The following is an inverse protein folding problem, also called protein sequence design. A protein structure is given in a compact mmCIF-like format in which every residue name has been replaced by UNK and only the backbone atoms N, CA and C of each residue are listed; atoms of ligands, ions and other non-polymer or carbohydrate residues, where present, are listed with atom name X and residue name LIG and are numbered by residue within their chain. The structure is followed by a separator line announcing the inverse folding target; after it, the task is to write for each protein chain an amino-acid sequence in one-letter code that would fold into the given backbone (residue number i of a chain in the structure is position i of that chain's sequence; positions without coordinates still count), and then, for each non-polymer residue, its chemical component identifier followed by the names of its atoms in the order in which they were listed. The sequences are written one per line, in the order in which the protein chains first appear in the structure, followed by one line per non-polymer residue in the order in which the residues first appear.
data_IF_101330165731
#
_entry.id   IF_101330165731
#
_cell.length_a   1.000
_cell.length_b   1.000
_cell.length_c   1.000
_cell.angle_alpha   90.00
_cell.angle_beta   90.00
_cell.angle_gamma   90.00
#
_symmetry.space_group_name_H-M   'P 1'
#
loop_
_entity.id
_entity.type
_entity.pdbx_description
1 polymer ?
#
# COMPACT_ATOMS: atom_id res chain seq x y z
N UNK A 1 -1.92 25.40 29.01
CA UNK A 1 -2.26 25.67 28.04
C UNK A 1 -2.07 24.05 27.44
N UNK A 2 -2.88 23.56 26.94
CA UNK A 2 -2.78 21.76 26.67
C UNK A 2 -1.92 21.86 25.10
N UNK A 3 -1.30 20.83 25.29
CA UNK A 3 -0.25 20.45 23.92
C UNK A 3 -1.56 20.56 22.44
N UNK A 4 -1.01 21.23 21.75
CA UNK A 4 -1.39 21.30 20.68
C UNK A 4 -1.64 19.65 19.62
N UNK A 5 -2.43 18.94 20.17
CA UNK A 5 -3.23 17.69 19.42
C UNK A 5 -2.97 17.48 17.98
N UNK A 6 -2.96 18.61 17.14
CA UNK A 6 -3.59 18.68 16.17
C UNK A 6 -2.90 17.73 14.82
N UNK A 7 -1.74 16.96 14.87
CA UNK A 7 -1.02 16.52 14.05
C UNK A 7 -0.95 15.17 14.35
N UNK A 8 -1.98 13.99 15.36
CA UNK A 8 -1.62 12.61 15.13
C UNK A 8 -2.78 11.92 15.01
N UNK A 9 -3.29 11.50 13.82
CA UNK A 9 -4.36 10.96 13.35
C UNK A 9 -4.19 10.25 11.80
N UNK A 10 -4.26 8.70 11.69
CA UNK A 10 -4.15 8.14 10.45
C UNK A 10 -5.24 6.72 10.31
N UNK A 11 -5.66 6.83 9.16
CA UNK A 11 -6.07 5.18 8.93
C UNK A 11 -5.41 4.78 7.66
N UNK A 12 -5.39 3.73 7.40
CA UNK A 12 -4.58 2.82 6.20
C UNK A 12 -4.55 4.23 4.77
N UNK A 13 -5.25 4.59 4.67
CA UNK A 13 -4.86 5.72 3.71
C UNK A 13 -4.17 6.49 4.19
N UNK A 14 -4.55 7.48 5.30
CA UNK A 14 -3.87 8.56 5.83
C UNK A 14 -2.22 8.47 6.02
N UNK A 15 -1.65 7.39 6.69
CA UNK A 15 -0.70 6.59 7.14
C UNK A 15 0.37 6.92 5.96
N UNK A 16 -0.02 6.02 4.50
CA UNK A 16 0.66 6.34 3.35
C UNK A 16 0.98 7.46 3.03
N UNK A 17 0.40 8.25 3.16
CA UNK A 17 0.42 9.86 2.60
C UNK A 17 1.17 10.79 3.21
N UNK A 18 1.08 10.23 5.13
CA UNK A 18 1.58 11.08 6.06
C UNK A 18 3.19 10.32 5.95
N UNK A 19 3.54 9.57 5.35
CA UNK A 19 4.82 9.06 5.20
C UNK A 19 5.35 9.91 3.81
N UNK A 20 4.82 10.75 3.63
CA UNK A 20 4.99 11.57 2.92
C UNK A 20 4.85 13.06 2.57
N UNK A 21 4.52 13.38 4.12
CA UNK A 21 4.21 14.91 4.94
C UNK A 21 5.70 14.85 5.88
N UNK A 22 6.34 14.84 5.59
CA UNK A 22 7.48 15.45 6.49
C UNK A 22 6.87 17.30 6.35
N UNK A 23 6.31 17.45 7.14
CA UNK A 23 6.13 18.81 7.63
C UNK A 23 7.69 18.79 8.43
N UNK A 24 8.13 19.61 7.83
CA UNK A 24 9.58 20.49 8.66
C UNK A 24 9.02 20.98 9.59
N UNK A 25 8.76 20.20 10.59
CA UNK A 25 8.81 20.08 11.75
C UNK A 25 10.55 20.69 12.02
N UNK A 26 10.90 21.92 12.34
CA UNK A 26 12.49 22.50 12.54
C UNK A 26 12.49 22.05 13.96
N UNK A 27 13.04 20.56 14.30
CA UNK A 27 13.75 20.38 15.48
C UNK A 27 14.48 21.03 16.16
N UNK A 28 13.47 21.81 16.83
CA UNK A 28 14.91 22.66 17.91
C UNK A 28 14.91 21.68 18.49
N UNK A 29 16.01 21.54 19.16
CA UNK A 29 17.06 20.41 19.56
C UNK A 29 16.69 20.48 21.00
N UNK A 30 15.37 19.67 21.49
CA UNK A 30 14.75 19.49 22.77
C UNK A 30 15.23 18.27 23.40
N UNK A 31 16.44 18.38 24.24
CA UNK A 31 16.75 17.50 25.29
C UNK A 31 15.98 16.63 26.22
N UNK A 32 14.52 16.94 25.68
CA UNK A 32 13.75 16.09 25.93
C UNK A 32 13.72 14.73 25.56
N UNK A 33 13.08 13.44 26.62
CA UNK A 33 12.89 12.36 25.89
C UNK A 33 12.05 12.08 24.99
N UNK A 34 12.11 11.45 24.12
CA UNK A 34 10.78 11.66 23.22
C UNK A 34 10.16 10.30 23.18
N UNK A 35 9.11 10.23 23.49
CA UNK A 35 8.09 9.19 24.02
C UNK A 35 7.94 8.63 22.58
N UNK A 36 7.60 6.93 22.48
CA UNK A 36 6.98 6.37 21.51
C UNK A 36 6.12 6.90 20.33
N UNK A 37 5.20 7.57 21.39
CA UNK A 37 3.55 8.25 20.82
C UNK A 37 4.17 9.30 20.46
N UNK A 38 5.20 9.80 20.10
CA UNK A 38 5.23 11.63 19.44
C UNK A 38 5.80 10.87 18.08
N UNK A 39 5.98 10.02 17.73
CA UNK A 39 7.04 9.36 16.63
C UNK A 39 6.27 8.06 15.68
N UNK A 40 5.78 7.53 16.63
CA UNK A 40 4.90 6.11 16.06
C UNK A 40 3.43 5.72 16.43
N UNK A 41 2.40 6.06 15.04
CA UNK A 41 1.31 5.75 15.33
C UNK A 41 0.75 4.43 14.84
N UNK A 42 -0.16 4.41 15.40
CA UNK A 42 -0.95 2.67 14.97
C UNK A 42 -2.36 2.77 15.24
N UNK A 43 -3.06 2.13 14.72
CA UNK A 43 -4.64 1.76 14.72
C UNK A 43 -5.02 0.29 14.30
N UNK A 44 -6.22 -0.02 14.51
CA UNK A 44 -6.87 -1.16 14.36
C UNK A 44 -8.03 -1.13 13.36
N UNK A 45 -8.03 -1.71 12.09
CA UNK A 45 -8.91 -1.29 11.59
C UNK A 45 -9.99 -2.70 10.96
N UNK A 46 -11.41 -2.34 11.13
CA UNK A 46 -12.01 -2.95 10.52
C UNK A 46 -12.38 -2.25 8.77
N UNK A 47 -11.77 -3.15 8.24
CA UNK A 47 -11.96 -3.03 6.27
C UNK A 47 -13.21 -3.53 6.07
N UNK A 48 -14.01 -3.35 4.99
CA UNK A 48 -15.02 -3.97 4.04
C UNK A 48 -14.61 -3.09 2.46
N UNK A 49 -14.28 -4.48 1.54
CA UNK A 49 -13.73 -4.42 0.70
C UNK A 49 -14.89 -4.69 -0.76
N UNK A 50 -15.10 -4.28 -1.56
CA UNK A 50 -15.39 -4.53 -2.51
C UNK A 50 -14.89 -4.25 -4.10
N UNK A 51 -15.80 -5.48 -5.03
CA UNK A 51 -15.01 -5.72 -6.29
C UNK A 51 -13.29 -5.62 -5.99
N UNK A 52 -12.41 -6.15 -5.29
CA UNK A 52 -10.92 -5.97 -5.51
C UNK A 52 -10.78 -7.08 -6.55
N UNK A 53 -9.16 -6.36 -6.68
CA UNK A 53 -8.99 -6.66 -8.48
C UNK A 53 -7.39 -7.49 -8.32
N UNK A 54 -6.96 -7.70 -7.21
CA UNK A 54 -6.19 -8.41 -6.88
C UNK A 54 -5.62 -9.83 -7.63
N UNK A 55 -6.42 -10.49 -7.87
CA UNK A 55 -6.65 -11.55 -8.22
C UNK A 55 -7.31 -11.66 -9.81
N UNK A 56 -7.39 -12.78 -10.63
CA UNK A 56 -8.19 -13.38 -11.64
C UNK A 56 -9.62 -12.90 -11.55
N UNK A 57 -10.39 -13.08 -10.53
CA UNK A 57 -11.64 -12.89 -9.98
C UNK A 57 -11.82 -11.61 -9.03
N UNK A 58 -13.24 -11.37 -9.30
CA UNK A 58 -13.64 -10.16 -8.25
C UNK A 58 -14.00 -10.65 -6.91
N UNK A 59 -13.88 -9.76 -5.97
CA UNK A 59 -13.96 -10.98 -4.69
C UNK A 59 -14.49 -9.12 -3.90
N UNK A 60 -14.85 -9.51 -2.85
CA UNK A 60 -15.57 -9.02 -1.51
C UNK A 60 -14.90 -9.31 -0.40
N UNK A 61 -14.60 -8.76 0.88
CA UNK A 61 -14.29 -9.25 1.82
C UNK A 61 -14.60 -8.65 3.22
N UNK A 62 -14.25 -8.61 4.34
CA UNK A 62 -13.94 -8.08 5.36
C UNK A 62 -13.47 -8.32 6.73
N UNK A 63 -12.20 -7.83 6.64
CA UNK A 63 -11.30 -8.01 7.96
C UNK A 63 -10.76 -7.42 8.56
N UNK A 64 -10.03 -7.92 9.76
CA UNK A 64 -9.22 -6.96 10.72
C UNK A 64 -7.62 -6.33 9.91
N UNK A 65 -7.59 -5.10 10.21
CA UNK A 65 -5.94 -4.93 9.87
C UNK A 65 -5.68 -4.06 10.82
N UNK A 66 -4.28 -4.67 11.14
CA UNK A 66 -3.14 -3.30 12.35
C UNK A 66 -2.19 -2.68 11.07
N UNK A 67 -2.45 -1.56 11.21
CA UNK A 67 -1.45 -0.24 10.47
C UNK A 67 -0.48 0.56 12.05
N UNK A 68 0.26 1.13 11.06
CA UNK A 68 1.39 1.59 11.90
C UNK A 68 2.19 2.60 11.00
N UNK A 69 2.34 3.36 11.22
CA UNK A 69 3.37 4.76 10.57
C UNK A 69 4.23 5.07 11.56
N UNK A 70 5.16 5.31 11.17
CA UNK A 70 7.01 6.41 12.19
C UNK A 70 7.26 6.93 11.30
N UNK A 71 7.55 8.33 11.74
CA UNK A 71 8.67 9.18 10.95
C UNK A 71 9.79 9.85 12.24
N UNK A 72 11.03 8.95 12.07
CA UNK A 72 11.91 10.22 12.96
C UNK A 72 13.39 10.09 12.67
N UNK A 73 13.46 11.55 12.46
CA UNK A 73 15.13 11.60 11.99
C UNK A 73 15.28 11.17 10.58
N UNK A 74 16.17 10.12 10.58
CA UNK A 74 16.52 9.34 9.05
C UNK A 74 15.57 8.20 9.03
N UNK A 75 14.99 7.60 9.64
CA UNK A 75 14.14 6.75 9.07
C UNK A 75 12.44 6.99 9.42
N UNK A 76 11.62 6.17 8.03
CA UNK A 76 10.26 6.48 7.38
C UNK A 76 9.80 5.44 7.16
N UNK A 77 8.02 5.20 8.26
CA UNK A 77 8.15 3.73 7.76
C UNK A 77 6.24 3.87 8.44
N UNK A 78 6.13 2.85 7.22
CA UNK A 78 4.61 2.59 7.01
C UNK A 78 4.44 1.19 6.76
N UNK A 79 3.26 0.52 7.62
CA UNK A 79 3.08 -0.84 6.86
C UNK A 79 1.91 -0.94 7.85
N UNK A 80 1.15 -2.54 7.08
CA UNK A 80 0.02 -2.95 7.89
C UNK A 80 0.55 -4.72 7.80
N UNK A 81 -0.71 -4.97 8.35
CA UNK A 81 -1.01 -6.61 8.59
C UNK A 81 -2.26 -6.72 8.69
N UNK A 82 -2.87 -7.68 7.61
CA UNK A 82 -4.40 -7.95 7.74
C UNK A 82 -4.32 -9.27 7.74
N UNK A 83 -5.72 -9.50 9.08
CA UNK A 83 -6.09 -10.42 9.26
C UNK A 83 -7.61 -11.23 8.78
N UNK A 84 -7.10 -11.80 7.55
CA UNK A 84 -8.44 -11.94 6.32
C UNK A 84 -9.59 -13.19 7.17
N UNK A 85 -9.07 -14.19 8.02
CA UNK A 85 -10.05 -14.83 8.72
C UNK A 85 -10.66 -14.32 9.75
N UNK A 86 -10.14 -13.27 9.92
CA UNK A 86 -10.69 -13.19 11.37
C UNK A 86 -12.42 -12.78 12.22
N UNK A 87 -13.23 -12.79 10.82
CA UNK A 87 -14.45 -12.70 11.13
C UNK A 87 -15.00 -13.60 10.55
N UNK A 88 -14.70 -14.71 10.70
CA UNK A 88 -15.05 -15.48 11.00
C UNK A 88 -14.36 -16.51 9.25
N UNK A 89 -13.27 -16.43 8.68
CA UNK A 89 -12.93 -17.21 7.59
C UNK A 89 -12.42 -18.43 8.10
N UNK A 90 -13.05 -19.44 6.99
CA UNK A 90 -12.74 -20.59 7.30
C UNK A 90 -11.51 -21.32 6.27
N UNK A 91 -10.91 -22.57 6.17
CA UNK A 91 -10.08 -22.90 5.67
C UNK A 91 -10.43 -22.05 4.18
N UNK A 92 -11.85 -21.97 3.89
CA UNK A 92 -11.90 -21.48 2.39
C UNK A 92 -12.26 -20.50 2.15
N UNK A 93 -11.81 -19.67 3.06
CA UNK A 93 -11.80 -17.75 3.08
C UNK A 93 -11.73 -17.81 1.43
N UNK A 94 -12.97 -16.92 0.79
CA UNK A 94 -12.66 -16.43 -0.84
C UNK A 94 -12.30 -15.37 -0.50
N UNK A 95 -12.16 -14.44 0.25
CA UNK A 95 -11.93 -13.04 0.22
C UNK A 95 -10.95 -12.37 -1.13
N UNK A 96 -10.17 -11.75 -0.68
CA UNK A 96 -9.05 -11.32 -1.37
C UNK A 96 -8.02 -12.14 -1.52
N UNK A 97 -7.77 -12.67 -0.87
CA UNK A 97 -6.97 -14.11 -0.84
C UNK A 97 -7.39 -15.47 -0.88
N UNK A 98 -6.39 -15.86 -2.39
CA UNK A 98 -6.69 -16.92 -2.21
C UNK A 98 -6.25 -18.27 -1.41
N UNK A 99 -6.97 -19.31 -1.36
CA UNK A 99 -6.44 -20.66 -0.39
C UNK A 99 -6.76 -20.40 0.63
N UNK A 100 -7.23 -19.08 1.45
CA UNK A 100 -7.63 -18.66 3.03
C UNK A 100 -6.60 -18.29 3.66
N UNK A 101 -5.83 -17.35 3.14
CA UNK A 101 -4.45 -17.15 4.00
C UNK A 101 -4.80 -16.39 5.02
N UNK A 102 -3.68 -16.79 6.45
CA UNK A 102 -4.50 -16.22 7.09
C UNK A 102 -3.44 -15.17 8.28
N UNK A 103 -2.77 -14.51 7.39
CA UNK A 103 -1.91 -13.13 6.74
C UNK A 103 -1.73 -12.47 5.58
N UNK A 104 -1.99 -11.27 5.57
CA UNK A 104 -0.98 -10.60 4.79
C UNK A 104 -0.56 -8.93 5.29
N UNK A 105 0.59 -9.02 4.42
CA UNK A 105 1.05 -7.98 5.41
C UNK A 105 1.99 -7.11 4.19
N UNK A 106 2.36 -5.90 4.24
CA UNK A 106 3.35 -4.77 3.88
C UNK A 106 3.42 -3.98 4.42
N UNK A 107 5.16 -3.97 4.43
CA UNK A 107 6.43 -2.93 5.21
C UNK A 107 6.66 -1.70 3.90
N UNK A 108 6.97 -0.38 4.04
CA UNK A 108 7.35 0.08 3.47
C UNK A 108 8.69 0.81 4.38
N UNK A 109 9.54 0.41 4.95
CA UNK A 109 10.67 1.42 5.23
C UNK A 109 11.66 2.49 4.36
N UNK A 110 11.39 3.11 4.67
CA UNK A 110 12.76 4.56 4.12
C UNK A 110 13.58 4.90 5.02
N UNK A 111 14.66 4.80 4.49
CA UNK A 111 16.26 5.40 5.10
C UNK A 111 16.39 6.90 4.33
N UNK A 112 16.36 7.69 5.18
CA UNK A 112 17.43 9.13 4.70
C UNK A 112 18.68 8.91 4.46
N UNK A 113 18.75 9.20 3.36
CA UNK A 113 20.30 9.50 2.86
C UNK A 113 20.70 10.69 3.08
N UNK A 114 19.73 11.30 2.98
CA UNK A 114 20.97 13.01 3.48
C UNK A 114 21.02 13.05 4.89
N UNK A 115 20.17 12.69 5.65
CA UNK A 115 20.47 12.48 7.11
C UNK A 115 21.46 11.62 7.62
N UNK A 116 21.48 10.33 6.85
CA UNK A 116 22.51 8.98 7.51
C UNK A 116 23.75 9.71 7.00
N UNK A 117 24.00 10.41 5.41
CA UNK A 117 25.07 10.60 5.15
C UNK A 117 25.88 12.22 5.43
N UNK A 118 24.94 12.86 6.57
CA UNK A 118 24.77 14.32 6.65
C UNK A 118 25.15 15.46 5.50
N UNK A 119 24.47 14.64 4.62
CA UNK A 119 24.88 15.65 3.19
C UNK A 119 23.03 16.38 3.20
N UNK A 120 23.30 17.36 2.13
CA UNK A 120 21.84 17.97 1.46
C UNK A 120 22.06 17.63 0.24
N UNK A 121 21.18 16.20 -0.28
CA UNK A 121 21.27 16.41 -1.97
C UNK A 121 20.18 16.95 -2.28
N UNK A 122 19.08 17.88 -2.05
CA UNK A 122 18.26 18.70 -2.34
C UNK A 122 18.64 19.50 -3.69
N UNK A 123 18.04 19.30 -4.35
CA UNK A 123 17.78 20.36 -5.89
C UNK A 123 16.36 20.45 -6.75
N UNK A 124 16.09 21.65 -6.63
CA UNK A 124 14.85 21.86 -7.06
C UNK A 124 13.32 21.79 -6.39
N UNK A 125 12.39 20.76 -6.98
CA UNK A 125 11.37 20.31 -5.75
C UNK A 125 11.61 19.25 -4.98
N UNK A 126 12.90 18.47 -5.23
CA UNK A 126 13.59 17.55 -4.42
C UNK A 126 13.83 17.70 -3.48
N UNK A 127 13.40 17.77 -2.05
CA UNK A 127 13.72 17.91 -0.92
C UNK A 127 14.28 16.52 0.19
N UNK A 128 13.99 16.19 -0.21
CA UNK A 128 14.96 14.80 0.44
C UNK A 128 14.97 13.24 -0.18
N UNK A 129 15.73 12.58 -0.21
CA UNK A 129 15.69 11.09 -0.90
C UNK A 129 16.47 10.51 0.00
N UNK A 130 15.54 9.00 -0.19
CA UNK A 130 15.44 7.89 0.66
C UNK A 130 16.07 6.75 0.01
N UNK A 131 16.94 6.02 0.83
CA UNK A 131 16.50 4.41 0.27
C UNK A 131 15.25 3.74 0.61
N UNK A 132 14.65 3.53 -0.21
CA UNK A 132 13.10 2.82 -0.18
C UNK A 132 12.84 1.56 -0.22
N UNK A 133 12.28 1.23 0.22
CA UNK A 133 11.52 -0.46 0.63
C UNK A 133 10.41 -0.69 0.73
N UNK A 134 10.02 -1.86 -0.24
CA UNK A 134 8.46 -1.77 -0.15
C UNK A 134 8.80 -3.37 -0.04
N UNK A 135 8.32 -4.13 1.00
CA UNK A 135 7.72 -5.68 1.03
C UNK A 135 6.31 -5.95 1.35
N UNK A 136 6.13 -7.43 0.62
CA UNK A 136 4.66 -7.73 0.59
C UNK A 136 4.97 -8.68 0.66
N UNK A 137 4.32 -9.00 1.80
CA UNK A 137 4.19 -11.12 1.86
C UNK A 137 2.25 -10.98 2.34
N UNK A 138 1.95 -12.77 2.00
CA UNK A 138 0.58 -13.39 1.70
C UNK A 138 1.39 -14.71 2.42
N UNK A 139 0.91 -14.78 3.35
CA UNK A 139 0.97 -16.12 3.72
C UNK A 139 0.75 -17.42 2.87
N UNK A 140 -0.22 -17.22 2.82
CA UNK A 140 -0.88 -18.24 2.25
C UNK A 140 -1.22 -19.73 3.09
N UNK A 141 -1.68 -20.45 2.69
CA UNK A 141 -2.00 -21.80 3.62
C UNK A 141 -1.15 -22.81 3.01
N UNK A 142 -0.78 -22.96 1.31
CA UNK A 142 0.40 -23.92 0.83
C UNK A 142 1.26 -22.57 0.04
N UNK A 143 2.03 -23.41 -0.63
CA UNK A 143 2.99 -23.16 -1.63
C UNK A 143 2.43 -21.91 -2.89
N UNK A 144 1.74 -22.41 -3.41
CA UNK A 144 1.21 -21.83 -4.27
C UNK A 144 0.18 -20.55 -3.84
N UNK A 145 -0.31 -20.32 -2.76
CA UNK A 145 -1.00 -19.23 -2.05
C UNK A 145 -0.18 -18.50 -1.46
N UNK A 146 0.84 -18.24 -1.63
CA UNK A 146 1.97 -17.52 -1.26
C UNK A 146 2.84 -16.45 -2.04
N UNK A 147 2.72 -15.63 -1.43
CA UNK A 147 3.42 -14.11 -2.02
C UNK A 147 4.94 -13.59 -1.21
N UNK A 148 6.05 -13.23 -1.41
CA UNK A 148 7.05 -12.82 -0.46
C UNK A 148 8.03 -11.64 -2.10
N UNK A 149 7.00 -10.94 -2.13
CA UNK A 149 7.97 -9.80 -3.32
C UNK A 149 8.96 -8.70 -1.97
N UNK A 150 9.56 -8.15 -2.51
CA UNK A 150 10.57 -7.24 -2.15
C UNK A 150 10.82 -6.35 -3.50
N UNK A 151 10.51 -4.94 -3.06
CA UNK A 151 10.83 -3.69 -3.86
C UNK A 151 12.04 -3.37 -3.08
N UNK A 152 13.02 -3.02 -3.90
CA UNK A 152 14.24 -1.73 -3.55
C UNK A 152 14.68 -0.59 -4.53
N UNK A 153 14.61 0.28 -3.80
CA UNK A 153 15.64 1.65 -4.79
C UNK A 153 15.02 3.28 -4.38
N UNK A 154 15.22 3.68 -4.60
CA UNK A 154 15.36 5.10 -4.57
C UNK A 154 13.97 6.33 -4.51
N UNK A 155 13.84 6.89 -2.99
CA UNK A 155 12.45 7.54 -3.27
C UNK A 155 13.11 9.01 -3.07
N UNK A 156 12.27 9.90 -2.98
CA UNK A 156 12.19 11.54 -2.76
C UNK A 156 11.02 12.46 -1.85
N UNK A 157 10.78 12.89 -1.24
CA UNK A 157 9.71 13.89 -0.93
C UNK A 157 10.18 15.28 -1.86
N UNK A 158 8.84 15.91 -2.44
CA UNK A 158 8.45 17.11 -3.09
C UNK A 158 7.87 18.08 -2.41
N UNK A 159 8.66 19.39 -2.89
CA UNK A 159 7.79 20.50 -2.34
C UNK A 159 7.38 21.04 -3.88
N UNK A 160 5.95 20.88 -3.85
CA UNK A 160 5.02 21.01 -4.82
C UNK A 160 4.63 22.75 -4.75
N UNK A 161 5.08 23.59 -3.74
CA UNK A 161 4.58 25.08 -3.29
C UNK A 161 3.16 25.16 -3.03
N UNK A 162 2.25 23.52 -2.96
CA UNK A 162 1.10 23.97 -2.64
C UNK A 162 1.21 23.05 -0.86
N UNK A 163 0.13 23.33 -0.41
CA UNK A 163 -0.40 22.76 1.45
C UNK A 163 -0.83 21.52 1.07
N UNK A 164 0.06 20.39 -0.15
CA UNK A 164 0.08 18.90 0.23
C UNK A 164 1.50 18.45 0.74
N UNK A 165 1.33 17.68 0.68
CA UNK A 165 2.70 16.15 0.22
C UNK A 165 2.82 15.27 -0.98
N UNK A 166 3.74 15.47 -1.24
CA UNK A 166 4.19 14.39 -2.09
C UNK A 166 5.40 13.34 -2.13
N UNK A 167 5.44 12.51 -2.60
CA UNK A 167 6.74 11.77 -2.64
C UNK A 167 6.69 10.64 -4.00
N UNK A 168 7.87 10.44 -4.46
CA UNK A 168 7.73 9.52 -5.36
C UNK A 168 9.29 8.33 -5.24
N UNK A 169 8.54 7.01 -5.21
CA UNK A 169 9.50 6.19 -5.45
C UNK A 169 9.94 4.97 -6.84
N UNK A 170 10.93 4.58 -6.98
CA UNK A 170 11.30 4.08 -8.21
C UNK A 170 11.98 2.49 -7.50
N UNK A 171 11.59 1.24 -7.73
CA UNK A 171 12.17 0.37 -7.40
C UNK A 171 12.49 -0.67 -8.09
N UNK A 172 13.59 -1.63 -7.89
CA UNK A 172 13.26 -2.83 -8.78
C UNK A 172 12.81 -3.61 -7.63
N UNK A 173 12.35 -4.59 -8.19
CA UNK A 173 11.44 -5.63 -7.82
C UNK A 173 12.31 -7.89 -8.29
N UNK A 174 11.88 -8.43 -6.41
CA UNK A 174 12.52 -8.81 -6.34
C UNK A 174 11.20 -10.47 -5.85
N UNK A 175 11.02 -11.34 -6.65
CA UNK A 175 10.09 -12.34 -6.39
C UNK A 175 10.53 -13.24 -5.62
N UNK A 176 10.19 -13.90 -4.49
CA UNK A 176 10.74 -15.26 -4.13
C UNK A 176 9.63 -15.93 -4.24
N UNK A 177 8.56 -15.60 -3.99
CA UNK A 177 7.30 -16.33 -4.06
C UNK A 177 6.21 -15.35 -5.13
N UNK A 178 5.41 -16.24 -5.98
CA UNK A 178 4.65 -14.99 -6.80
C UNK A 178 3.32 -16.39 -6.73
N UNK A 179 2.75 -17.04 -5.98
CA UNK A 179 0.99 -17.34 -5.76
C UNK A 179 1.88 -19.03 -7.25
N UNK A 180 3.17 -18.89 -6.88
CA UNK A 180 3.18 -20.36 -8.15
C UNK A 180 3.45 -20.03 -9.49
N UNK A 181 3.52 -18.78 -9.77
CA UNK A 181 3.74 -17.89 -11.05
C UNK A 181 4.91 -18.40 -11.76
N UNK A 182 5.56 -18.27 -12.98
CA UNK A 182 7.06 -18.32 -13.36
C UNK A 182 8.16 -17.59 -13.33
N UNK A 183 7.50 -16.22 -12.45
CA UNK A 183 8.78 -15.54 -12.17
C UNK A 183 9.12 -15.39 -10.34
N UNK A 184 9.49 -16.85 -9.68
CA UNK A 184 10.02 -16.88 -8.60
C UNK A 184 11.18 -17.14 -8.62
N UNK A 185 11.92 -16.57 -7.36
CA UNK A 185 13.19 -16.39 -6.77
C UNK A 185 14.44 -15.73 -8.36
N UNK A 186 13.60 -14.01 -8.71
CA UNK A 186 14.69 -13.93 -9.58
C UNK A 186 14.25 -11.90 -9.41
N UNK A 187 14.95 -11.05 -10.07
CA UNK A 187 14.09 -10.24 -10.17
C UNK A 187 13.35 -9.86 -11.24
N UNK A 188 12.40 -9.46 -11.03
CA UNK A 188 11.38 -9.21 -12.18
C UNK A 188 10.74 -8.46 -12.36
N UNK A 189 11.52 -7.07 -13.15
CA UNK A 189 10.86 -6.25 -13.51
C UNK A 189 10.90 -4.95 -12.23
N UNK A 190 10.16 -3.97 -12.34
CA UNK A 190 10.13 -2.75 -11.31
C UNK A 190 8.71 -1.77 -11.10
N UNK A 191 8.67 -0.96 -10.23
CA UNK A 191 7.37 -0.11 -9.87
C UNK A 191 8.08 1.06 -9.67
N UNK A 192 7.37 1.97 -9.92
CA UNK A 192 6.90 3.63 -9.33
C UNK A 192 6.02 4.02 -8.81
N UNK A 193 5.89 3.96 -7.74
CA UNK A 193 4.98 4.20 -6.63
C UNK A 193 5.04 6.25 -6.15
N UNK A 194 3.68 6.66 -6.48
CA UNK A 194 3.41 8.29 -6.09
C UNK A 194 2.74 7.52 -5.06
N UNK A 195 2.64 9.10 -3.87
CA UNK A 195 2.08 9.29 -2.92
C UNK A 195 1.84 10.31 -2.70
N UNK A 196 0.43 11.07 -2.22
CA UNK A 196 0.00 12.17 -1.80
C UNK A 196 -0.73 12.37 -0.70
N UNK A 197 -1.29 13.68 0.02
CA UNK A 197 -1.47 13.61 1.31
C UNK A 197 -2.03 15.28 0.77
N UNK A 198 -3.45 15.57 0.50
CA UNK A 198 -3.59 16.67 0.65
C UNK A 198 -4.89 16.87 1.74
N UNK A 199 -4.83 17.80 3.02
CA UNK A 199 -5.76 18.38 3.83
C UNK A 199 -7.04 18.98 3.11
N UNK A 200 -7.96 18.76 3.38
CA UNK A 200 -9.23 20.02 2.65
C UNK A 200 -9.47 20.85 3.59
N UNK A 201 -10.19 20.23 4.80
CA UNK A 201 -10.82 21.23 6.04
C UNK A 201 -11.38 20.12 7.00
N UNK A 202 -11.64 21.14 7.91
CA UNK A 202 -12.81 20.40 9.30
C UNK A 202 -13.63 20.58 9.18
N UNK A 203 -14.57 19.04 9.70
CA UNK A 203 -15.79 18.85 8.93
C UNK A 203 -16.22 17.62 10.48
N UNK A 204 -17.34 18.42 11.07
CA UNK A 204 -18.09 17.41 11.76
C UNK A 204 -17.13 17.49 13.29
N UNK A 205 -16.16 18.15 13.35
CA UNK A 205 -15.09 18.09 15.03
C UNK A 205 -14.25 17.59 14.44
N UNK A 206 -13.57 16.55 12.86
CA UNK A 206 -12.57 15.75 12.54
C UNK A 206 -12.22 16.52 11.58
N UNK A 207 -10.93 15.98 10.59
CA UNK A 207 -10.76 16.54 9.62
C UNK A 207 -10.46 15.73 8.59
N UNK A 208 -10.71 16.47 7.40
CA UNK A 208 -11.33 15.75 6.51
C UNK A 208 -9.98 16.01 5.43
N UNK A 209 -9.64 14.58 4.98
CA UNK A 209 -8.55 14.52 3.78
C UNK A 209 -8.34 14.06 2.39
N UNK A 210 -7.88 14.07 1.68
CA UNK A 210 -7.83 13.26 0.42
C UNK A 210 -6.56 13.07 0.01
N UNK A 211 -6.39 11.87 -0.02
CA UNK A 211 -4.91 10.86 -0.14
C UNK A 211 -4.81 10.04 -1.40
N UNK A 212 -4.11 9.77 -1.61
CA UNK A 212 -3.88 8.66 -2.98
C UNK A 212 -2.48 8.44 -3.29
N UNK A 213 -2.52 7.34 -3.58
CA UNK A 213 -1.03 6.46 -4.19
C UNK A 213 -1.73 5.71 -5.12
N UNK A 214 -0.81 5.82 -6.19
CA UNK A 214 -0.82 4.54 -7.56
C UNK A 214 1.04 4.28 -7.60
N UNK A 215 0.78 2.27 -7.55
CA UNK A 215 1.58 1.84 -8.30
C UNK A 215 1.37 1.31 -10.27
N UNK A 216 2.34 1.66 -10.61
CA UNK A 216 2.84 1.50 -11.80
C UNK A 216 3.98 0.14 -12.00
N UNK A 217 3.84 -0.80 -11.99
CA UNK A 217 4.88 -1.85 -12.66
C UNK A 217 4.90 -2.62 -13.99
N UNK A 218 6.26 -2.64 -14.33
CA UNK A 218 6.67 -2.67 -15.65
C UNK A 218 7.62 -3.21 -15.89
N UNK A 219 8.10 -3.90 -16.84
CA UNK A 219 9.12 -5.12 -17.54
C UNK A 219 9.35 -6.16 -16.42
N UNK A 220 8.45 -6.62 -16.13
CA UNK A 220 8.25 -8.19 -15.67
C UNK A 220 8.02 -9.06 -17.07
N UNK A 221 8.57 -10.22 -16.84
CA UNK A 221 8.68 -10.98 -18.05
C UNK A 221 7.54 -12.10 -17.68
N UNK A 222 6.51 -12.12 -16.76
CA UNK A 222 5.68 -13.02 -16.61
C UNK A 222 4.53 -12.98 -17.55
N UNK A 223 3.97 -11.86 -18.26
CA UNK A 223 3.50 -12.07 -19.85
C UNK A 223 4.18 -12.79 -20.41
N UNK A 224 5.08 -12.82 -20.76
CA UNK A 224 5.76 -13.75 -21.41
C UNK A 224 6.10 -15.15 -21.38
N UNK A 225 6.52 -15.63 -20.16
CA UNK A 225 6.64 -16.89 -19.40
C UNK A 225 5.51 -17.35 -19.25
N UNK A 226 3.99 -16.76 -19.33
CA UNK A 226 2.87 -17.04 -18.60
C UNK A 226 2.02 -18.20 -20.13
N UNK A 227 1.70 -19.24 -19.92
CA UNK A 227 0.76 -19.60 -20.87
C UNK A 227 -0.34 -18.88 -21.43
N UNK A 228 -0.93 -19.45 -22.26
CA UNK A 228 -2.23 -19.17 -22.65
C UNK A 228 -4.14 -19.39 -22.29
N UNK A 229 -4.70 -18.93 -22.11
CA UNK A 229 -5.88 -18.98 -21.73
C UNK A 229 -7.18 -19.56 -22.77
N UNK A 230 -7.69 -20.72 -22.03
CA UNK A 230 -8.71 -21.24 -23.10
C UNK A 230 -9.37 -20.42 -24.63
N UNK A 231 -9.51 -19.44 -24.21
CA UNK A 231 -10.07 -18.26 -25.71
C UNK A 231 -8.27 -17.83 -25.87
N UNK A 232 -7.15 -18.24 -26.08
CA UNK A 232 -6.07 -17.91 -27.04
C UNK A 232 -5.51 -16.35 -26.13
N UNK A 233 -5.62 -15.94 -25.39
CA UNK A 233 -4.88 -14.93 -24.60
C UNK A 233 -3.97 -15.52 -23.66
N UNK A 234 -3.01 -14.24 -23.73
CA UNK A 234 -2.09 -14.59 -22.80
C UNK A 234 -2.65 -14.80 -21.00
N UNK A 235 -2.42 -15.34 -20.02
CA UNK A 235 -2.46 -15.70 -19.00
C UNK A 235 -2.04 -14.42 -18.52
N UNK A 236 -1.23 -14.25 -18.61
CA UNK A 236 -0.56 -12.72 -17.42
C UNK A 236 -0.15 -11.70 -18.61
N UNK A 237 0.32 -10.64 -17.75
CA UNK A 237 0.29 -9.40 -18.27
C UNK A 237 2.28 -8.69 -17.79
N UNK A 238 2.82 -8.25 -18.37
CA UNK A 238 4.37 -6.97 -18.19
C UNK A 238 4.00 -6.18 -17.31
N UNK A 239 2.64 -5.51 -17.32
CA UNK A 239 2.88 -4.55 -16.12
C UNK A 239 1.75 -4.63 -15.56
N UNK A 240 1.34 -3.68 -14.47
CA UNK A 240 -0.24 -3.42 -13.89
C UNK A 240 -0.04 -2.25 -13.58
N UNK A 241 -1.47 -1.30 -13.52
CA UNK A 241 -1.66 0.05 -12.70
C UNK A 241 -2.63 -0.70 -11.62
N UNK A 242 -2.48 0.21 -10.27
CA UNK A 242 -3.18 0.07 -9.18
C UNK A 242 -3.12 1.63 -8.39
N UNK A 243 -4.28 2.16 -8.55
CA UNK A 243 -4.50 3.54 -8.17
C UNK A 243 -5.98 4.07 -7.21
N UNK A 244 -5.24 4.41 -5.85
CA UNK A 244 -6.21 4.42 -5.03
C UNK A 244 -6.34 6.09 -4.49
N UNK A 245 -7.68 6.22 -4.32
CA UNK A 245 -7.91 7.49 -3.86
C UNK A 245 -8.89 7.55 -2.71
N UNK A 246 -8.90 8.08 -2.10
CA UNK A 246 -9.32 8.07 -0.59
C UNK A 246 -9.37 9.29 0.30
N UNK A 247 -11.02 9.44 0.56
CA UNK A 247 -11.32 10.78 1.67
C UNK A 247 -11.56 9.79 2.39
N UNK A 248 -10.65 10.51 3.94
CA UNK A 248 -10.58 10.00 5.34
C UNK A 248 -10.82 11.51 5.54
N UNK A 249 -12.03 10.74 7.21
CA UNK A 249 -12.73 11.96 7.89
C UNK A 249 -11.53 10.92 9.21
N UNK A 250 -11.19 12.20 10.09
CA UNK A 250 -9.98 11.40 11.22
C UNK A 250 -10.66 12.24 12.74
N UNK A 251 -10.73 12.14 13.44
CA UNK A 251 -10.71 12.18 15.16
C UNK A 251 -9.77 11.98 15.82
N UNK A 252 -9.88 12.17 17.02
CA UNK A 252 -8.52 11.49 17.79
C UNK A 252 -8.49 10.54 18.32
N UNK A 253 -9.53 9.40 18.40
CA UNK A 253 -9.59 7.84 18.68
C UNK A 253 -10.34 7.29 17.09
N UNK A 254 -11.03 8.16 16.36
CA UNK A 254 -11.58 7.22 15.46
C UNK A 254 -11.36 8.17 14.06
N UNK A 255 -11.42 7.05 12.95
CA UNK A 255 -10.98 7.70 11.23
C UNK A 255 -12.02 6.48 10.87
N UNK A 256 -12.47 6.99 9.73
CA UNK A 256 -13.58 6.99 8.61
C UNK A 256 -12.96 7.31 7.45
N UNK A 257 -12.91 5.98 6.34
CA UNK A 257 -12.75 6.51 5.09
C UNK A 257 -13.12 5.63 4.19
N UNK A 258 -13.47 6.13 2.89
CA UNK A 258 -13.88 5.90 2.03
C UNK A 258 -12.61 5.66 0.86
N UNK A 259 -12.68 4.67 0.32
CA UNK A 259 -11.71 4.33 -0.87
C UNK A 259 -12.45 4.09 -2.10
N UNK A 260 -11.94 4.74 -3.17
CA UNK A 260 -12.40 4.39 -4.90
C UNK A 260 -11.03 4.01 -5.01
N UNK A 261 -10.54 2.56 -5.56
CA UNK A 261 -9.70 1.91 -6.15
C UNK A 261 -9.70 1.82 -7.97
N UNK A 262 -8.47 1.96 -8.61
CA UNK A 262 -9.06 1.66 -10.06
C UNK A 262 -7.55 0.77 -10.29
N UNK A 263 -8.36 -0.49 -11.33
CA UNK A 263 -6.97 -1.06 -11.23
C UNK A 263 -7.23 -1.12 -13.12
N UNK A 264 -5.83 -1.59 -13.84
CA UNK A 264 -5.49 -2.18 -15.02
C UNK A 264 -4.79 -3.33 -14.66
N UNK A 265 -5.23 -4.40 -15.10
CA UNK A 265 -4.50 -5.85 -15.19
C UNK A 265 -3.71 -6.03 -13.72
N UNK A 266 -4.92 -5.72 -12.71
CA UNK A 266 -4.69 -5.72 -11.41
C UNK A 266 -4.32 -7.30 -10.78
N UNK A 267 -2.35 -7.34 -10.35
CA UNK A 267 -1.86 -8.79 -9.83
C UNK A 267 -1.27 -9.04 -11.40
N UNK A 268 -0.76 -8.19 -12.35
CA UNK A 268 -0.89 -8.92 -13.85
C UNK A 268 -1.36 -9.98 -14.30
N UNK A 269 -2.54 -9.89 -13.56
CA UNK A 269 -3.84 -10.51 -14.66
C UNK A 269 -4.06 -9.96 -16.32
N UNK A 270 -4.39 -10.70 -17.25
CA UNK A 270 -4.43 -10.22 -18.40
C UNK A 270 -6.29 -10.26 -18.10
N UNK A 271 -6.55 -9.04 -18.42
CA UNK A 271 -8.10 -9.09 -18.65
C UNK A 271 -8.99 -9.87 -19.79
N UNK A 272 -9.86 -10.31 -19.44
CA UNK A 272 -10.93 -11.02 -20.37
C UNK A 272 -10.12 -12.17 -20.87
N UNK A 273 -9.15 -12.94 -20.61
CA UNK A 273 -8.40 -14.43 -20.18
C UNK A 273 -9.30 -15.29 -19.73
N UNK A 274 -10.22 -16.36 -20.41
CA UNK A 274 -10.72 -17.29 -20.36
C UNK A 274 -9.88 -18.81 -19.35
N UNK A 275 -10.26 -18.47 -17.83
CA UNK A 275 -9.62 -19.35 -16.85
C UNK A 275 -10.40 -20.41 -16.57
N UNK A 276 -9.98 -21.88 -16.18
CA UNK A 276 -10.95 -22.68 -15.90
C UNK A 276 -9.96 -23.78 -14.08
N UNK A 277 -10.31 -23.40 -12.90
CA UNK A 277 -9.83 -23.62 -11.83
C UNK A 277 -10.71 -25.16 -11.40
N UNK A 278 -11.06 -25.57 -12.15
CA UNK A 278 -12.01 -26.74 -11.59
C UNK A 278 -13.48 -26.37 -11.39
N UNK A 279 -13.90 -25.19 -11.66
CA UNK A 279 -15.06 -25.21 -10.83
C UNK A 279 -16.26 -24.64 -12.27
N UNK A 280 -15.67 -24.72 -13.68
CA UNK A 280 -16.15 -24.44 -14.69
C UNK A 280 -15.10 -23.03 -15.52
N UNK A 281 -15.54 -22.37 -16.33
CA UNK A 281 -14.71 -21.68 -17.30
C UNK A 281 -15.35 -19.69 -16.34
N UNK A 282 -14.16 -18.69 -16.28
CA UNK A 282 -15.15 -18.20 -15.81
C UNK A 282 -13.52 -16.66 -16.94
N UNK A 283 -14.32 -16.02 -17.05
CA UNK A 283 -13.23 -14.86 -17.95
C UNK A 283 -12.51 -13.88 -16.47
N UNK A 284 -11.16 -13.26 -16.73
CA UNK A 284 -10.31 -12.71 -15.99
C UNK A 284 -10.69 -11.33 -15.82
N UNK A 285 -11.07 -10.27 -14.48
CA UNK A 285 -11.71 -9.25 -14.10
C UNK A 285 -10.76 -8.51 -13.56
N UNK A 286 -9.72 -8.14 -14.27
CA UNK A 286 -8.57 -7.36 -13.54
C UNK A 286 -8.86 -5.89 -13.60
N UNK A 287 -9.18 -5.59 -14.82
CA UNK A 287 -9.33 -4.03 -14.91
C UNK A 287 -10.20 -3.68 -14.66
N UNK A 288 -10.72 -2.40 -13.77
CA UNK A 288 -11.82 -1.67 -13.30
C UNK A 288 -11.87 -1.02 -12.20
N UNK A 289 -12.75 -0.86 -11.90
CA UNK A 289 -13.15 0.31 -10.39
C UNK A 289 -13.79 -1.10 -9.07
N UNK A 290 -12.53 -0.53 -8.15
CA UNK A 290 -13.74 -1.26 -6.63
C UNK A 290 -13.34 -0.30 -5.51
N UNK A 291 -13.67 -0.65 -4.63
CA UNK A 291 -13.94 0.20 -3.52
C UNK A 291 -13.45 -0.28 -2.34
N UNK A 292 -13.31 0.10 -0.55
CA UNK A 292 -13.03 -0.09 0.77
C UNK A 292 -13.98 1.08 0.86
N UNK A 293 -14.63 0.72 2.65
CA UNK A 293 -14.90 1.33 3.62
C UNK A 293 -14.19 0.71 5.09
N UNK A 294 -13.20 1.73 5.62
CA UNK A 294 -12.88 1.16 6.67
C UNK A 294 -12.80 2.47 7.68
N UNK A 295 -13.03 1.75 8.93
CA UNK A 295 -13.64 2.21 10.33
C UNK A 295 -12.29 1.98 11.04
N UNK A 296 -11.61 2.59 11.76
CA UNK A 296 -10.39 2.42 12.64
C UNK A 296 -10.45 3.19 13.99
N UNK A 297 -9.81 2.23 14.78
CA UNK A 297 -9.05 3.07 16.49
C UNK A 297 -7.93 3.03 16.63
N UNK A 298 -7.43 4.86 16.48
CA UNK A 298 -5.94 5.22 16.85
C UNK A 298 -5.75 4.90 18.53
N UNK A 299 -4.64 3.92 18.98
CA UNK A 299 -4.15 4.43 20.25
C UNK A 299 -2.98 5.37 20.35
#
# INVERSE_FOLDING_TARGET
MPPDWRNSIGSTACAEARSASSFTVNAAENDKPQYLSDWWHQSVNVVGSYHTRFGPQLRNDTYLEYEAFAKKDWFDFYGYADAPVFFGGNSDAKGIWNHGSPLFMEIEPRFSIDKLTNTDLSFGPFKEWYFANNYIYDMGRNKDGRQSTWYMGLGTDIDTGLPMSLSMNVYAKYQWQNYGAANENEWDGYRFKVKYFVPITDLWGGQLSYIGFTNFDWGSDLGDDSGYANNGIKTRTNNSIASSHILALNYDHWHYSVVARYWHNGGQWNDDAELNFGNGNFNVRSTGWGGYLVVGYNF
#
